data_IF_671437090726
#
_entry.id   IF_671437090726
#
_cell.length_a   1.000
_cell.length_b   1.000
_cell.length_c   1.000
_cell.angle_alpha   90.00
_cell.angle_beta   90.00
_cell.angle_gamma   90.00
#
_symmetry.space_group_name_H-M   'P 1'
#
loop_
_entity.id
_entity.type
_entity.pdbx_description
1 polymer ?
#
# COMPACT_ATOMS: atom_id res chain seq x y z
N UNK A 1 -10.32 11.67 65.28
CA UNK A 1 -9.80 10.69 64.65
C UNK A 1 -9.49 11.11 63.52
N UNK A 2 -8.83 11.25 62.63
CA UNK A 2 -8.02 11.44 61.30
C UNK A 2 -9.37 10.53 60.22
N UNK A 3 -9.66 10.48 59.38
CA UNK A 3 -8.60 10.95 57.81
C UNK A 3 -10.28 11.10 56.44
N UNK A 4 -9.72 12.50 56.40
CA UNK A 4 -9.26 13.25 54.98
C UNK A 4 -9.42 12.34 53.57
N UNK A 5 -10.05 12.61 52.62
CA UNK A 5 -9.62 12.33 51.06
C UNK A 5 -10.63 11.34 50.81
N UNK A 6 -11.36 12.33 49.30
CA UNK A 6 -10.71 13.37 48.60
C UNK A 6 -12.10 13.34 47.52
N UNK A 7 -12.14 14.80 47.57
CA UNK A 7 -12.78 15.85 46.26
C UNK A 7 -12.58 14.69 44.77
N UNK A 8 -13.67 14.69 43.74
CA UNK A 8 -13.63 15.20 42.73
C UNK A 8 -14.53 15.00 41.71
N UNK A 9 -15.14 16.11 41.68
CA UNK A 9 -15.82 16.69 40.53
C UNK A 9 -15.70 15.77 39.22
N UNK A 10 -16.17 14.94 38.61
CA UNK A 10 -16.09 14.42 37.33
C UNK A 10 -17.13 15.11 36.01
N UNK A 11 -16.97 16.05 35.36
CA UNK A 11 -17.72 16.45 34.50
C UNK A 11 -17.37 15.95 33.15
N UNK A 12 -18.29 14.82 32.59
CA UNK A 12 -17.48 13.77 31.48
C UNK A 12 -18.00 14.70 30.33
N UNK A 13 -17.11 15.39 29.85
CA UNK A 13 -16.84 15.83 28.75
C UNK A 13 -17.36 15.28 27.62
N UNK A 14 -18.27 15.31 26.94
CA UNK A 14 -18.53 14.12 25.70
C UNK A 14 -17.64 15.02 24.58
N UNK A 15 -16.59 14.91 24.48
CA UNK A 15 -15.46 14.63 23.23
C UNK A 15 -16.15 13.53 21.85
N UNK A 16 -17.04 14.70 21.30
CA UNK A 16 -17.02 14.20 20.13
C UNK A 16 -16.34 13.60 18.94
N UNK A 17 -15.72 13.02 19.14
CA UNK A 17 -14.97 12.00 18.03
C UNK A 17 -15.27 12.23 16.44
N UNK A 18 -14.96 13.81 15.83
CA UNK A 18 -14.74 14.13 14.57
C UNK A 18 -14.39 12.79 13.50
N UNK A 19 -15.16 11.96 13.05
CA UNK A 19 -14.34 11.24 11.76
C UNK A 19 -13.22 11.88 11.19
N UNK A 20 -11.98 11.65 11.02
CA UNK A 20 -11.13 12.23 9.72
C UNK A 20 -11.70 12.75 8.24
N UNK A 21 -12.36 13.63 8.58
CA UNK A 21 -12.55 13.79 7.11
C UNK A 21 -11.69 14.07 5.98
N UNK A 22 -11.91 13.00 5.91
CA UNK A 22 -10.82 12.93 4.27
C UNK A 22 -11.56 14.14 3.17
N UNK A 23 -11.25 15.61 3.48
CA UNK A 23 -11.64 16.60 2.76
C UNK A 23 -10.56 16.42 1.50
N UNK A 24 -10.96 15.35 1.17
CA UNK A 24 -11.01 15.03 -0.26
C UNK A 24 -11.91 14.99 -1.81
N UNK A 25 -12.37 16.15 -1.96
CA UNK A 25 -13.30 16.64 -2.65
C UNK A 25 -12.98 15.62 -4.01
N UNK A 26 -14.47 15.21 -4.73
CA UNK A 26 -13.31 14.30 -6.08
C UNK A 26 -12.45 15.60 -7.11
N UNK A 27 -11.58 15.31 -7.00
CA UNK A 27 -10.63 15.57 -8.08
C UNK A 27 -10.93 15.73 -9.54
N UNK A 28 -11.68 16.44 -10.38
CA UNK A 28 -12.10 16.25 -11.71
C UNK A 28 -11.56 15.21 -12.16
N UNK A 29 -11.81 14.36 -12.33
CA UNK A 29 -11.31 13.21 -13.44
C UNK A 29 -11.08 13.60 -14.86
N UNK A 30 -9.63 14.15 -15.33
CA UNK A 30 -9.46 14.52 -16.61
C UNK A 30 -9.65 12.57 -17.19
N UNK A 31 -10.70 12.53 -18.08
CA UNK A 31 -10.42 10.82 -18.82
C UNK A 31 -9.46 11.33 -19.96
N UNK A 32 -8.42 11.22 -19.53
CA UNK A 32 -7.27 11.06 -20.90
C UNK A 32 -7.06 10.30 -21.63
N UNK A 33 -7.98 8.95 -21.28
CA UNK A 33 -7.84 7.82 -22.03
C UNK A 33 -6.75 7.09 -21.66
N UNK A 34 -5.98 7.44 -20.56
CA UNK A 34 -4.50 6.80 -20.09
C UNK A 34 -4.94 6.35 -18.43
N UNK A 35 -5.31 5.01 -18.45
CA UNK A 35 -5.55 4.04 -17.66
C UNK A 35 -4.59 3.98 -16.30
N UNK A 36 -4.37 4.89 -15.02
CA UNK A 36 -3.15 4.40 -14.22
C UNK A 36 -3.59 3.10 -13.83
N UNK A 37 -2.24 2.56 -14.22
CA UNK A 37 -2.22 0.97 -13.03
C UNK A 37 -1.38 1.13 -11.99
N UNK A 38 -1.87 0.02 -10.31
CA UNK A 38 -0.93 0.27 -9.50
C UNK A 38 -0.50 -1.43 -8.71
N UNK A 39 0.15 -1.75 -8.21
CA UNK A 39 0.44 -2.58 -8.03
C UNK A 39 0.69 -3.09 -6.18
N UNK A 40 0.27 -3.70 -5.36
CA UNK A 40 0.42 -3.70 -4.11
C UNK A 40 0.87 -5.18 -3.69
N UNK A 41 0.67 -5.25 -1.85
CA UNK A 41 0.93 -6.62 -1.16
C UNK A 41 -0.12 -6.54 -0.23
N UNK A 42 -0.02 -7.93 0.24
CA UNK A 42 -0.66 -7.83 1.73
C UNK A 42 0.21 -9.38 2.38
N UNK A 43 -0.55 -9.14 3.41
CA UNK A 43 -0.03 -10.24 4.49
C UNK A 43 -1.92 -11.09 4.75
N UNK A 44 -1.57 -12.26 4.12
CA UNK A 44 -2.91 -13.26 4.13
C UNK A 44 -2.66 -14.53 5.28
N UNK A 45 -3.07 -14.88 6.19
CA UNK A 45 -2.72 -16.74 6.77
C UNK A 45 -1.03 -16.63 6.46
N UNK A 46 -0.67 -15.54 7.05
CA UNK A 46 1.10 -15.90 7.13
C UNK A 46 1.76 -15.43 5.79
N UNK A 47 0.78 -15.48 4.64
CA UNK A 47 1.59 -15.76 3.59
C UNK A 47 1.66 -14.41 2.65
N UNK A 48 3.11 -13.19 1.69
CA UNK A 48 2.70 -12.42 1.08
C UNK A 48 2.19 -12.68 -0.14
N UNK A 49 1.11 -11.84 0.19
CA UNK A 49 0.28 -12.22 -1.47
C UNK A 49 0.45 -10.55 -2.44
N UNK A 50 0.08 -10.37 -3.55
CA UNK A 50 0.19 -9.65 -4.28
C UNK A 50 -1.29 -9.22 -4.92
N UNK A 51 -1.56 -7.94 -5.31
CA UNK A 51 -2.65 -7.43 -5.53
C UNK A 51 -2.70 -6.07 -6.77
N UNK A 52 -3.43 -6.24 -7.26
CA UNK A 52 -3.60 -5.52 -9.23
C UNK A 52 -4.75 -4.66 -9.08
N UNK A 53 -4.62 -3.21 -9.30
CA UNK A 53 -5.82 -2.41 -9.25
C UNK A 53 -5.43 -1.46 -10.51
N UNK A 54 -6.55 -0.82 -11.07
CA UNK A 54 -6.63 0.62 -11.81
C UNK A 54 -7.55 1.39 -11.65
N UNK A 55 -6.81 2.54 -11.74
CA UNK A 55 -7.74 4.18 -12.04
C UNK A 55 -7.63 4.85 -12.74
N UNK A 56 -8.01 5.91 -13.13
CA UNK A 56 -7.92 7.24 -13.68
C UNK A 56 -7.08 8.10 -13.42
N UNK A 57 -6.12 7.51 -12.43
CA UNK A 57 -5.19 8.31 -12.22
C UNK A 57 -4.39 7.74 -10.82
N UNK A 58 -3.13 7.74 -10.98
CA UNK A 58 -1.83 6.95 -10.17
C UNK A 58 -2.66 6.83 -8.71
N UNK A 59 -2.90 8.00 -7.97
CA UNK A 59 -3.75 7.87 -6.10
C UNK A 59 -4.92 7.15 -6.60
N UNK A 60 -5.64 7.03 -7.33
CA UNK A 60 -7.04 5.96 -7.68
C UNK A 60 -6.25 5.04 -7.85
N UNK A 61 -5.78 4.73 -8.47
CA UNK A 61 -5.42 3.12 -8.70
C UNK A 61 -4.33 2.70 -7.44
N UNK A 62 -3.97 3.14 -6.89
CA UNK A 62 -2.69 3.17 -5.17
C UNK A 62 -4.08 2.77 -4.18
N UNK A 63 -4.61 3.88 -4.35
CA UNK A 63 -6.02 3.63 -3.54
C UNK A 63 -7.03 2.15 -3.38
N UNK A 64 -7.23 1.87 -4.86
CA UNK A 64 -7.97 1.01 -5.16
C UNK A 64 -7.19 -0.58 -5.05
N UNK A 65 -5.93 -0.54 -5.05
CA UNK A 65 -5.34 -1.36 -4.94
C UNK A 65 -4.87 -2.09 -3.36
N UNK A 66 -4.60 -1.18 -2.23
CA UNK A 66 -5.07 -0.93 -1.13
C UNK A 66 -6.41 -1.66 -0.86
N UNK A 67 -7.46 -0.75 -1.20
CA UNK A 67 -8.81 -1.28 -0.86
C UNK A 67 -9.18 -3.08 -1.75
N UNK A 68 -8.64 -2.85 -2.74
CA UNK A 68 -8.65 -5.02 -3.13
C UNK A 68 -7.86 -5.83 -2.13
N UNK A 69 -6.91 -5.39 -1.57
CA UNK A 69 -5.67 -6.10 -0.44
C UNK A 69 -6.94 -6.34 0.92
N UNK A 70 -7.78 -4.83 1.31
CA UNK A 70 -8.35 -5.02 2.55
C UNK A 70 -9.81 -5.54 2.06
N UNK A 71 -10.42 -5.84 1.22
CA UNK A 71 -11.62 -6.67 0.79
C UNK A 71 -10.88 -7.88 0.94
N UNK A 72 -9.89 -8.39 0.30
CA UNK A 72 -9.56 -9.53 0.23
C UNK A 72 -9.23 -10.31 1.72
N UNK A 73 -9.63 -9.15 2.37
CA UNK A 73 -9.10 -9.76 3.95
C UNK A 73 -7.23 -9.89 4.43
N UNK A 74 -6.82 -9.45 3.66
CA UNK A 74 -4.98 -9.55 3.49
C UNK A 74 -5.14 -8.22 4.79
N UNK A 75 -4.06 -8.43 5.78
CA UNK A 75 -3.11 -6.96 6.44
C UNK A 75 -2.05 -6.76 6.06
N UNK A 76 -1.82 -5.46 6.14
CA UNK A 76 -0.36 -4.77 5.80
C UNK A 76 -0.27 -4.52 4.38
N UNK A 77 -1.99 -3.96 3.90
CA UNK A 77 -1.98 -3.96 2.47
C UNK A 77 -1.04 -2.53 2.38
N UNK A 78 -0.47 -2.39 1.24
CA UNK A 78 0.32 -1.33 0.39
C UNK A 78 0.36 -1.58 -0.55
N UNK A 79 0.63 -0.07 -1.55
CA UNK A 79 0.41 0.17 -2.87
C UNK A 79 2.08 0.06 -3.22
N UNK A 80 2.83 -0.79 -3.72
CA UNK A 80 4.11 -0.75 -4.10
C UNK A 80 5.02 0.05 -4.91
N UNK A 81 3.89 -0.41 -5.98
CA UNK A 81 4.56 0.94 -7.57
C UNK A 81 3.13 1.23 -8.36
N UNK A 82 3.32 2.09 -8.66
CA UNK A 82 2.13 3.03 -9.67
C UNK A 82 2.53 3.26 -11.01
N UNK A 83 1.95 3.23 -11.71
CA UNK A 83 2.46 4.02 -13.04
C UNK A 83 1.34 4.36 -14.21
N UNK A 84 1.10 5.43 -14.81
CA UNK A 84 0.64 5.65 -16.23
C UNK A 84 0.69 5.79 -17.29
N UNK A 85 2.02 5.17 -17.54
CA UNK A 85 2.92 5.18 -18.85
C UNK A 85 2.92 3.78 -19.54
N UNK A 86 3.36 3.54 -20.05
CA UNK A 86 3.79 2.16 -20.56
C UNK A 86 5.03 1.24 -20.49
N UNK A 87 5.13 1.17 -19.06
CA UNK A 87 5.52 0.48 -18.51
C UNK A 87 5.31 -0.96 -17.86
N UNK A 88 5.73 -2.22 -17.57
CA UNK A 88 5.33 -2.77 -16.78
C UNK A 88 5.74 -2.54 -15.24
N UNK A 89 4.68 -2.53 -14.33
CA UNK A 89 4.94 -2.32 -12.75
C UNK A 89 5.09 -3.80 -12.27
N UNK A 90 5.60 -4.43 -11.13
CA UNK A 90 5.61 -5.10 -10.10
C UNK A 90 6.03 -5.06 -8.83
N UNK A 91 5.22 -5.71 -7.72
CA UNK A 91 5.54 -6.04 -6.67
C UNK A 91 6.24 -6.95 -6.41
N UNK A 92 7.30 -7.02 -5.75
CA UNK A 92 8.58 -8.19 -5.79
C UNK A 92 9.01 -8.30 -4.15
N UNK A 93 8.59 -9.55 -3.33
CA UNK A 93 8.59 -9.58 -1.90
C UNK A 93 8.88 -10.96 -1.74
N UNK A 94 9.47 -11.42 -0.61
CA UNK A 94 9.88 -12.97 -0.03
C UNK A 94 9.12 -13.21 1.00
N UNK A 95 8.73 -14.92 1.02
CA UNK A 95 8.30 -15.13 2.76
C UNK A 95 9.01 -15.56 3.39
N UNK A 96 10.60 -14.42 3.35
CA UNK A 96 10.99 -15.15 4.72
C UNK A 96 11.33 -14.46 5.97
N UNK A 97 10.26 -13.94 5.78
CA UNK A 97 9.45 -13.61 7.19
C UNK A 97 9.72 -11.89 7.30
N UNK A 98 10.80 -11.30 6.51
CA UNK A 98 11.24 -9.45 6.74
C UNK A 98 10.48 -8.88 6.88
N UNK A 99 9.31 -9.16 5.92
CA UNK A 99 7.94 -8.07 5.52
C UNK A 99 8.75 -7.41 4.46
N UNK A 100 10.03 -7.36 3.83
CA UNK A 100 10.08 -6.54 2.90
C UNK A 100 9.57 -7.01 1.60
N UNK A 101 9.10 -5.29 0.93
CA UNK A 101 8.65 -5.70 -0.50
C UNK A 101 9.14 -4.26 -1.11
N UNK A 102 9.31 -4.22 -2.32
CA UNK A 102 9.59 -3.59 -3.17
C UNK A 102 8.83 -3.62 -4.50
N UNK A 103 8.40 -2.54 -4.94
CA UNK A 103 7.96 -2.13 -6.11
C UNK A 103 9.27 -1.96 -7.44
N UNK A 104 8.89 -2.11 -8.44
CA UNK A 104 10.03 -1.86 -9.36
C UNK A 104 8.93 -1.18 -10.83
N UNK A 105 9.95 -0.60 -11.90
CA UNK A 105 9.35 -0.47 -12.89
C UNK A 105 10.40 -0.87 -14.66
N UNK A 106 9.66 -1.17 -15.98
CA UNK A 106 10.46 -1.39 -16.20
C UNK A 106 9.59 -1.68 -17.81
N UNK A 107 10.70 -1.63 -19.20
CA UNK A 107 9.71 -2.51 -20.23
C UNK A 107 9.15 -4.05 -20.17
N UNK A 108 9.40 -4.78 -19.45
CA UNK A 108 9.11 -5.76 -18.91
C UNK A 108 9.48 -6.03 -17.90
N UNK A 109 8.44 -7.36 -17.06
CA UNK A 109 8.55 -7.43 -16.15
C UNK A 109 9.79 -8.42 -15.05
N UNK A 110 10.64 -8.70 -16.24
CA UNK A 110 12.28 -8.77 -15.55
C UNK A 110 12.74 -7.58 -15.07
N UNK A 111 12.79 -6.64 -16.38
CA UNK A 111 13.22 -4.97 -15.92
C UNK A 111 12.62 -4.33 -14.88
N UNK A 112 11.12 -4.96 -14.80
CA UNK A 112 10.91 -4.33 -13.34
C UNK A 112 10.88 -5.18 -12.35
N UNK A 113 11.35 -6.07 -12.29
CA UNK A 113 12.04 -6.56 -10.99
C UNK A 113 13.20 -6.57 -10.39
N UNK A 114 14.35 -6.22 -11.80
CA UNK A 114 15.83 -5.60 -11.50
C UNK A 114 15.48 -4.13 -10.61
N UNK A 115 14.45 -3.79 -11.33
CA UNK A 115 14.50 -1.84 -10.55
C UNK A 115 13.80 -2.15 -9.09
N UNK A 116 12.81 -3.57 -8.94
CA UNK A 116 12.36 -3.75 -7.69
C UNK A 116 13.66 -3.60 -6.16
N UNK A 117 14.53 -4.65 -7.31
CA UNK A 117 16.18 -5.15 -6.39
C UNK A 117 16.55 -3.55 -6.36
N UNK A 118 16.95 -2.80 -7.09
CA UNK A 118 17.49 -1.90 -7.13
C UNK A 118 17.48 -0.79 -6.11
N UNK A 119 15.64 -0.82 -6.16
CA UNK A 119 15.13 -0.20 -4.66
C UNK A 119 15.75 -0.39 -3.69
N UNK A 120 15.58 -1.36 -3.64
CA UNK A 120 15.89 -2.22 -2.18
C UNK A 120 17.24 -2.09 -1.25
N UNK A 121 18.17 -2.18 -2.39
CA UNK A 121 19.65 -1.92 -2.77
C UNK A 121 19.88 -0.16 -2.03
N UNK A 122 18.87 0.68 -2.61
CA UNK A 122 19.07 2.19 -2.20
C UNK A 122 18.83 2.30 -0.91
N UNK A 123 17.27 1.38 -0.31
CA UNK A 123 17.23 1.81 0.82
C UNK A 123 18.27 1.54 1.80
N UNK A 124 19.32 0.60 1.33
CA UNK A 124 19.82 -0.21 2.35
C UNK A 124 19.85 -0.93 2.70
N UNK A 125 18.39 -1.86 2.53
CA UNK A 125 17.60 -3.01 2.80
C UNK A 125 18.24 -4.13 1.88
N UNK A 126 18.26 -5.27 1.90
CA UNK A 126 18.48 -6.76 1.46
C UNK A 126 16.72 -7.60 1.46
N UNK A 127 16.90 -7.65 0.11
CA UNK A 127 15.88 -8.55 0.04
C UNK A 127 16.55 -10.27 -0.39
N UNK A 128 15.78 -11.40 0.03
CA UNK A 128 15.76 -12.36 0.03
C UNK A 128 16.50 -12.63 -1.96
N UNK A 129 17.07 -13.22 -2.28
CA UNK A 129 17.44 -13.69 -3.71
C UNK A 129 16.40 -14.29 -4.38
N UNK A 130 15.87 -15.33 -3.89
CA UNK A 130 14.45 -16.03 -4.14
C UNK A 130 13.05 -15.23 -3.95
N UNK A 131 13.32 -13.66 -3.75
CA UNK A 131 11.91 -13.10 -3.75
C UNK A 131 11.47 -13.18 -4.98
N UNK A 132 10.16 -13.61 -5.14
CA UNK A 132 9.25 -13.09 -6.38
C UNK A 132 8.42 -12.23 -6.77
N UNK A 133 7.92 -12.15 -7.83
CA UNK A 133 7.09 -11.07 -8.31
C UNK A 133 5.58 -11.50 -7.59
N UNK A 134 5.07 -11.16 -6.99
CA UNK A 134 3.75 -10.92 -6.09
C UNK A 134 2.72 -10.65 -6.89
N UNK A 135 2.66 -9.63 -7.84
CA UNK A 135 1.95 -8.60 -8.78
C UNK A 135 2.54 -8.40 -9.61
N UNK A 136 2.37 -8.32 -11.03
CA UNK A 136 2.34 -8.00 -11.80
C UNK A 136 1.85 -6.77 -12.77
N UNK A 137 1.87 -5.59 -12.75
CA UNK A 137 1.08 -5.40 -13.77
C UNK A 137 1.66 -4.48 -15.44
N UNK A 138 1.41 -5.18 -16.44
CA UNK A 138 1.85 -4.24 -17.90
C UNK A 138 0.64 -3.79 -19.05
N UNK A 139 1.37 -2.88 -19.73
CA UNK A 139 0.45 -2.50 -21.09
C UNK A 139 -0.05 -3.41 -21.93
#
# INVERSE_FOLDING_TARGET
MVWIRGLSAGLLCAVALAPPAWAGGPGGVVDTGVVSRAVGSGVRDGTLIGFTATGPTNEMAASAVIAACQAAGAEQCSSDEQTNDVFCIVSVGADDGSGIVSGGAGATPEAAREDAFRHVGQANLTLDPAARILASSCP
#
